data_IF_991658068761
#
_entry.id   IF_991658068761
#
_cell.length_a   1.000
_cell.length_b   1.000
_cell.length_c   1.000
_cell.angle_alpha   90.00
_cell.angle_beta   90.00
_cell.angle_gamma   90.00
#
_symmetry.space_group_name_H-M   'P 1'
#
loop_
_entity.id
_entity.type
_entity.pdbx_description
1 polymer ?
#
# COMPACT_ATOMS: atom_id res chain seq x y z
N UNK A 1 -27.90 -23.11 -5.81
CA UNK A 1 -26.99 -23.70 -6.68
C UNK A 1 -26.31 -25.00 -5.57
N UNK A 2 -26.25 -26.09 -6.28
CA UNK A 2 -26.24 -27.04 -5.66
C UNK A 2 -23.96 -26.86 -6.10
N UNK A 3 -23.59 -25.87 -5.96
CA UNK A 3 -21.99 -25.91 -5.77
C UNK A 3 -21.23 -25.55 -4.70
N UNK A 4 -20.36 -26.56 -5.04
CA UNK A 4 -19.31 -26.96 -3.69
C UNK A 4 -18.41 -25.03 -3.43
N UNK A 5 -19.08 -25.23 -2.16
CA UNK A 5 -18.27 -23.66 -1.24
C UNK A 5 -17.44 -24.23 -0.55
N UNK A 6 -16.20 -23.03 -0.86
CA UNK A 6 -14.68 -23.25 -0.42
C UNK A 6 -14.99 -22.14 0.67
N UNK A 7 -14.30 -21.90 1.71
CA UNK A 7 -14.54 -20.88 2.72
C UNK A 7 -12.89 -20.48 3.00
N UNK A 8 -12.54 -19.29 2.41
CA UNK A 8 -11.16 -18.47 2.72
C UNK A 8 -11.34 -17.65 4.02
N UNK A 9 -10.35 -17.46 4.90
CA UNK A 9 -10.07 -16.83 6.03
C UNK A 9 -8.64 -16.52 6.83
N UNK A 10 -8.70 -15.55 8.03
CA UNK A 10 -7.25 -15.35 8.59
C UNK A 10 -7.22 -15.82 10.04
N UNK A 11 -8.73 -16.71 9.90
CA UNK A 11 -8.42 -17.76 11.70
C UNK A 11 -9.23 -19.03 11.03
N UNK A 12 -8.61 -19.91 12.17
CA UNK A 12 -8.97 -21.29 12.04
C UNK A 12 -10.85 -21.29 11.89
N UNK A 13 -11.06 -22.06 11.04
CA UNK A 13 -12.55 -22.26 10.76
C UNK A 13 -13.01 -22.25 9.20
N UNK A 14 -12.32 -21.66 8.24
CA UNK A 14 -12.27 -21.97 6.95
C UNK A 14 -11.80 -22.78 6.18
N UNK A 15 -11.99 -23.19 4.98
CA UNK A 15 -11.03 -24.29 4.99
C UNK A 15 -10.01 -24.20 3.83
N UNK A 16 -9.61 -22.89 3.71
CA UNK A 16 -8.34 -22.11 3.50
C UNK A 16 -7.91 -21.32 4.42
N UNK A 17 -7.05 -21.31 5.46
CA UNK A 17 -7.26 -20.13 6.13
C UNK A 17 -5.11 -19.88 6.47
N UNK A 18 -4.65 -18.48 7.02
CA UNK A 18 -3.95 -18.55 7.32
C UNK A 18 -3.64 -17.68 8.70
N UNK A 19 -2.26 -18.45 9.41
CA UNK A 19 -2.36 -18.16 10.36
C UNK A 19 -0.91 -18.99 11.03
N UNK A 20 0.35 -18.40 11.77
CA UNK A 20 0.22 -16.64 11.98
C UNK A 20 0.74 -15.92 11.09
N UNK A 21 0.51 -14.71 10.58
CA UNK A 21 0.88 -13.43 9.73
C UNK A 21 1.38 -13.02 10.48
N UNK A 22 2.93 -12.51 9.69
CA UNK A 22 3.54 -11.45 10.12
C UNK A 22 4.55 -11.30 8.75
N UNK A 23 4.42 -9.97 8.80
CA UNK A 23 5.25 -8.53 7.61
C UNK A 23 7.08 -8.71 7.79
N UNK A 24 7.44 -8.82 6.54
CA UNK A 24 8.76 -8.81 7.00
C UNK A 24 9.16 -7.29 6.45
N UNK A 25 10.52 -6.99 6.87
CA UNK A 25 11.00 -5.18 6.69
C UNK A 25 10.50 -4.35 6.01
N UNK A 26 9.77 -4.83 4.24
CA UNK A 26 8.76 -4.81 3.14
C UNK A 26 7.18 -4.85 3.12
N UNK A 27 7.24 -4.69 4.55
CA UNK A 27 6.04 -4.78 4.68
C UNK A 27 5.56 -6.34 4.04
N UNK A 28 6.07 -6.88 3.31
CA UNK A 28 5.48 -8.33 2.75
C UNK A 28 5.07 -9.32 3.80
N UNK A 29 3.89 -10.07 3.42
CA UNK A 29 3.46 -10.81 4.21
C UNK A 29 3.57 -12.42 4.16
N UNK A 30 4.24 -13.24 5.54
CA UNK A 30 4.63 -14.36 5.87
C UNK A 30 3.36 -15.06 6.48
N UNK A 31 3.01 -15.78 6.39
CA UNK A 31 1.74 -17.02 7.11
C UNK A 31 2.30 -18.64 6.22
N UNK A 32 1.70 -18.99 7.73
CA UNK A 32 1.27 -20.65 7.35
C UNK A 32 0.53 -20.86 6.89
N UNK A 33 0.01 -21.40 5.80
CA UNK A 33 -1.58 -21.99 5.03
C UNK A 33 -1.71 -23.14 5.38
N UNK A 34 -3.37 -22.86 5.50
CA UNK A 34 -3.60 -24.18 6.65
C UNK A 34 -4.76 -24.62 5.25
N UNK A 35 -5.05 -26.22 4.89
CA UNK A 35 -6.32 -26.47 4.28
C UNK A 35 -6.31 -28.11 5.39
N UNK A 36 -7.34 -28.51 4.30
CA UNK A 36 -7.95 -30.28 5.00
C UNK A 36 -6.80 -31.31 4.91
N UNK A 37 -5.73 -30.90 3.67
CA UNK A 37 -4.96 -31.64 3.66
C UNK A 37 -3.50 -31.83 3.89
N UNK A 38 -3.30 -30.54 5.28
CA UNK A 38 -2.00 -29.91 5.41
C UNK A 38 -1.72 -28.38 5.68
N UNK A 39 -0.49 -28.67 5.23
CA UNK A 39 0.08 -26.73 6.06
C UNK A 39 0.79 -26.39 5.37
N UNK A 40 1.42 -25.46 4.75
CA UNK A 40 2.38 -25.03 4.48
C UNK A 40 2.95 -23.45 4.51
N UNK A 41 4.21 -23.66 4.49
CA UNK A 41 4.75 -22.02 5.07
C UNK A 41 4.78 -21.16 3.64
N UNK A 42 4.33 -19.89 3.11
CA UNK A 42 4.13 -18.83 2.42
C UNK A 42 4.87 -18.09 2.78
N UNK A 43 5.65 -17.38 1.79
CA UNK A 43 6.25 -15.93 1.48
C UNK A 43 5.96 -15.19 1.00
N UNK A 44 4.77 -14.11 0.46
CA UNK A 44 4.44 -13.25 -0.71
C UNK A 44 5.54 -12.81 -1.26
N UNK A 45 5.30 -12.56 -2.54
CA UNK A 45 6.51 -11.50 -2.96
C UNK A 45 6.10 -10.20 -2.88
N UNK A 46 4.49 -9.89 -2.83
CA UNK A 46 3.53 -8.71 -2.75
C UNK A 46 3.56 -8.09 -1.31
N UNK A 47 3.45 -6.88 -1.45
CA UNK A 47 3.73 -6.17 -0.08
C UNK A 47 1.84 -5.75 0.07
N UNK A 48 1.81 -5.42 1.69
CA UNK A 48 0.41 -5.35 2.56
C UNK A 48 0.09 -6.25 2.74
N UNK A 49 -0.41 -6.59 3.69
CA UNK A 49 -1.14 -7.25 4.36
C UNK A 49 -2.27 -7.76 4.22
N UNK A 50 -3.31 -6.96 3.87
CA UNK A 50 -4.44 -7.57 2.45
C UNK A 50 -4.28 -8.45 1.85
N UNK A 51 -3.17 -8.65 0.91
CA UNK A 51 -2.63 -9.71 0.41
C UNK A 51 -2.76 -10.84 0.56
N UNK A 52 -2.75 -11.28 1.68
CA UNK A 52 -3.12 -12.16 2.10
C UNK A 52 -4.38 -13.12 1.89
N UNK A 53 -5.61 -12.61 2.48
CA UNK A 53 -6.43 -12.77 1.87
C UNK A 53 -6.94 -12.82 -0.13
N UNK A 54 -6.00 -12.10 -0.53
CA UNK A 54 -6.08 -12.15 -1.91
C UNK A 54 -5.37 -13.47 -2.49
N UNK A 55 -4.38 -13.61 -1.72
CA UNK A 55 -3.43 -15.34 -1.72
C UNK A 55 -4.30 -16.89 -1.30
N UNK A 56 -4.96 -16.33 -0.34
CA UNK A 56 -6.26 -17.31 0.32
C UNK A 56 -7.42 -17.90 -0.96
N UNK A 57 -7.57 -16.50 -1.45
CA UNK A 57 -8.46 -16.74 -2.22
C UNK A 57 -8.10 -18.05 -4.08
N UNK A 58 -6.63 -17.01 -4.14
CA UNK A 58 -5.95 -17.81 -4.92
C UNK A 58 -5.47 -18.99 -4.85
N UNK A 59 -4.91 -19.55 -3.53
CA UNK A 59 -4.86 -20.82 -3.19
C UNK A 59 -5.87 -21.72 -3.33
N UNK A 60 -6.95 -21.35 -2.92
CA UNK A 60 -8.10 -22.02 -2.33
C UNK A 60 -8.97 -22.24 -4.03
N UNK A 61 -8.68 -21.50 -5.13
CA UNK A 61 -8.87 -21.53 -6.66
C UNK A 61 -7.95 -22.65 -7.33
N UNK A 62 -6.49 -22.42 -7.05
CA UNK A 62 -5.58 -23.69 -7.30
C UNK A 62 -5.86 -25.23 -6.83
N UNK A 63 -5.97 -24.75 -5.28
CA UNK A 63 -6.27 -26.56 -4.76
C UNK A 63 -7.02 -27.01 -5.61
N UNK A 64 -7.97 -26.26 -5.72
CA UNK A 64 -9.68 -26.90 -6.30
C UNK A 64 -9.31 -27.29 -7.97
N UNK A 65 -8.64 -26.57 -8.61
CA UNK A 65 -7.90 -27.51 -9.72
C UNK A 65 -6.88 -28.22 -9.84
N UNK A 66 -6.55 -29.04 -8.51
CA UNK A 66 -5.26 -30.09 -8.47
C UNK A 66 -4.13 -29.55 -8.05
N UNK A 67 -3.83 -28.34 -8.00
CA UNK A 67 -2.62 -27.95 -7.49
C UNK A 67 -1.98 -28.56 -6.52
N UNK A 68 -0.92 -28.91 -6.03
CA UNK A 68 -0.61 -29.23 -4.35
C UNK A 68 -0.10 -27.86 -3.64
N UNK A 69 0.23 -28.29 -2.25
CA UNK A 69 0.61 -26.96 -1.78
C UNK A 69 1.75 -26.88 -2.33
N UNK A 70 2.72 -27.47 -1.85
CA UNK A 70 4.26 -26.70 -2.62
C UNK A 70 3.43 -26.01 -4.30
N UNK A 71 3.32 -26.42 -4.47
CA UNK A 71 2.90 -25.84 -5.95
C UNK A 71 2.10 -24.56 -5.67
N UNK A 72 1.47 -24.18 -4.96
CA UNK A 72 0.51 -22.65 -4.98
C UNK A 72 1.57 -22.07 -4.14
N UNK A 73 2.11 -22.47 -2.77
CA UNK A 73 3.45 -21.71 -2.10
C UNK A 73 4.50 -20.97 -3.23
N UNK A 74 5.18 -22.29 -3.71
CA UNK A 74 5.92 -21.62 -4.64
C UNK A 74 5.73 -20.61 -5.91
N UNK A 75 4.39 -20.56 -5.98
CA UNK A 75 3.35 -19.77 -6.63
C UNK A 75 3.67 -18.69 -6.63
N UNK A 76 3.01 -18.70 -4.72
CA UNK A 76 2.66 -17.07 -4.55
C UNK A 76 4.11 -16.49 -4.02
N UNK A 77 5.22 -17.00 -3.69
CA UNK A 77 6.20 -16.68 -3.66
C UNK A 77 7.11 -15.89 -4.53
N UNK A 78 7.12 -16.40 -5.96
CA UNK A 78 6.76 -16.13 -6.94
C UNK A 78 6.34 -14.90 -7.82
N UNK A 79 5.10 -15.14 -7.61
CA UNK A 79 4.41 -14.22 -7.98
C UNK A 79 4.48 -13.09 -7.24
N UNK A 80 5.47 -11.71 -8.04
CA UNK A 80 5.45 -10.39 -8.53
C UNK A 80 3.98 -9.58 -8.70
N UNK A 81 4.01 -7.87 -8.80
CA UNK A 81 3.16 -7.22 -9.03
C UNK A 81 2.88 -7.30 -10.33
N UNK A 82 2.06 -7.60 -11.05
CA UNK A 82 1.69 -8.12 -12.49
C UNK A 82 1.29 -6.73 -13.25
N UNK A 83 1.37 -5.73 -12.52
CA UNK A 83 1.22 -4.23 -13.21
C UNK A 83 2.24 -3.66 -12.27
N UNK A 84 2.67 -2.52 -13.73
CA UNK A 84 3.03 -1.58 -13.30
C UNK A 84 2.19 -0.47 -11.96
N UNK A 85 3.08 -0.11 -11.08
CA UNK A 85 2.41 0.95 -9.95
C UNK A 85 1.93 0.29 -9.18
N UNK A 86 1.59 -0.77 -8.98
CA UNK A 86 0.96 -1.61 -7.52
C UNK A 86 1.90 -2.47 -6.89
N UNK A 87 1.87 -1.17 -5.50
CA UNK A 87 2.88 -1.38 -4.86
C UNK A 87 4.23 -1.82 -4.74
N UNK A 88 4.65 -1.16 -5.72
CA UNK A 88 6.28 -1.14 -5.92
C UNK A 88 6.92 -0.51 -5.80
N UNK A 89 8.08 -1.34 -4.68
CA UNK A 89 8.99 -0.69 -3.88
C UNK A 89 9.92 -0.95 -4.32
N UNK A 90 10.70 0.49 -4.45
CA UNK A 90 11.93 0.21 -4.56
C UNK A 90 12.92 1.32 -3.54
N UNK A 91 14.52 1.08 -3.71
CA UNK A 91 15.19 1.97 -2.53
C UNK A 91 16.31 2.43 -3.24
N UNK A 92 16.55 3.84 -3.16
CA UNK A 92 17.21 4.76 -3.55
C UNK A 92 18.68 4.24 -2.84
N UNK A 93 19.95 4.63 -3.75
CA UNK A 93 21.15 4.60 -2.85
C UNK A 93 21.11 5.86 -1.93
N UNK A 94 21.01 6.80 -1.07
CA UNK A 94 20.54 7.66 -0.29
C UNK A 94 19.64 6.94 0.69
N UNK A 95 19.17 5.68 0.30
CA UNK A 95 18.25 4.86 1.69
C UNK A 95 17.17 5.42 1.07
N UNK A 96 16.54 6.11 0.49
CA UNK A 96 14.86 6.85 0.40
C UNK A 96 14.22 5.85 -0.36
N UNK A 97 13.27 5.02 0.59
CA UNK A 97 12.62 3.70 -0.03
C UNK A 97 11.40 4.60 -0.91
N UNK A 98 11.04 4.13 -2.05
CA UNK A 98 9.78 4.69 -2.58
C UNK A 98 8.67 3.43 -2.86
N UNK A 99 7.39 3.56 -2.48
CA UNK A 99 6.05 2.97 -2.54
C UNK A 99 5.26 3.40 -3.30
N UNK A 100 5.49 2.92 -4.93
CA UNK A 100 4.91 3.47 -6.05
C UNK A 100 3.35 2.47 -6.30
N UNK A 101 1.86 2.95 -5.47
CA UNK A 101 0.58 2.08 -5.26
C UNK A 101 0.14 3.55 -5.92
N UNK A 102 0.24 3.95 -7.48
CA UNK A 102 -0.63 4.80 -8.12
C UNK A 102 -1.04 4.34 -9.48
N UNK A 103 -1.56 2.51 -9.26
CA UNK A 103 -2.42 2.75 -10.20
C UNK A 103 -4.17 2.54 -9.84
N UNK A 104 -4.80 2.40 -8.53
CA UNK A 104 -6.38 2.06 -8.15
C UNK A 104 -5.99 3.17 -7.10
N UNK A 105 -7.00 3.86 -6.57
CA UNK A 105 -7.13 4.27 -5.01
C UNK A 105 -8.70 4.46 -5.22
N UNK A 106 -9.11 3.19 -4.22
CA UNK A 106 -10.59 3.19 -3.80
C UNK A 106 -9.95 3.23 -1.68
N UNK A 107 -11.15 3.76 -1.48
CA UNK A 107 -11.17 3.75 0.14
C UNK A 107 -10.15 2.62 0.69
N UNK A 108 -10.69 1.26 0.63
CA UNK A 108 -9.58 0.02 1.34
C UNK A 108 -8.22 0.23 1.10
N UNK A 109 -7.74 0.29 0.00
CA UNK A 109 -6.64 0.32 -0.91
C UNK A 109 -5.59 1.44 0.03
N UNK A 110 -6.28 2.49 -0.14
CA UNK A 110 -5.88 3.78 0.19
C UNK A 110 -5.33 3.41 1.78
N UNK A 111 -5.96 3.12 2.72
CA UNK A 111 -5.85 2.56 4.42
C UNK A 111 -5.21 1.90 4.43
N UNK A 112 -4.92 0.68 3.39
CA UNK A 112 -3.70 -0.66 3.28
C UNK A 112 -2.41 -0.31 2.78
N UNK A 113 -2.23 1.37 2.12
CA UNK A 113 -1.18 1.61 1.75
C UNK A 113 -0.29 2.18 2.47
N UNK A 114 -1.28 3.20 3.58
CA UNK A 114 -1.27 4.01 4.84
C UNK A 114 -0.80 2.96 6.12
N UNK A 115 -1.22 2.53 6.28
CA UNK A 115 -0.80 1.00 6.73
C UNK A 115 0.34 0.37 6.64
N UNK A 116 1.02 0.13 5.68
CA UNK A 116 2.35 -0.46 4.93
C UNK A 116 3.10 0.62 5.08
N UNK A 117 3.12 2.19 4.75
CA UNK A 117 3.88 3.04 4.99
C UNK A 117 4.48 3.26 6.40
N UNK A 118 3.24 3.03 7.70
CA UNK A 118 3.74 3.30 8.80
C UNK A 118 4.26 2.07 9.37
N UNK A 119 4.04 0.82 9.02
CA UNK A 119 4.96 -0.22 8.93
C UNK A 119 5.94 -0.23 8.61
N UNK A 120 6.80 -0.15 7.04
CA UNK A 120 8.01 0.12 6.91
C UNK A 120 8.64 0.89 7.56
N UNK A 121 8.50 2.09 8.00
CA UNK A 121 8.59 3.51 8.53
C UNK A 121 9.25 3.27 10.21
N UNK A 122 8.62 2.30 10.65
CA UNK A 122 8.75 1.64 11.81
C UNK A 122 9.78 0.44 12.33
N UNK A 123 9.84 -0.12 11.02
CA UNK A 123 10.67 -1.42 11.51
C UNK A 123 12.26 -1.42 11.77
N UNK A 124 12.91 -0.12 10.86
CA UNK A 124 13.94 0.43 11.18
C UNK A 124 14.41 0.61 12.02
N UNK A 125 15.73 0.18 12.01
CA UNK A 125 16.39 0.68 13.53
C UNK A 125 16.08 1.64 14.35
N UNK A 126 16.25 2.65 13.09
CA UNK A 126 16.03 4.28 13.56
C UNK A 126 14.29 5.03 12.65
N UNK A 127 13.28 5.49 13.91
CA UNK A 127 12.01 5.82 13.15
C UNK A 127 12.61 6.35 11.58
N UNK A 128 12.07 6.04 10.72
CA UNK A 128 12.29 7.00 9.47
C UNK A 128 11.34 7.71 9.67
N UNK A 129 10.94 8.86 8.21
CA UNK A 129 10.36 10.11 8.04
C UNK A 129 9.34 9.28 7.01
N UNK A 130 7.97 9.36 7.24
CA UNK A 130 7.46 8.66 6.29
C UNK A 130 6.45 9.85 5.42
N UNK A 131 6.28 9.62 4.38
CA UNK A 131 5.65 11.03 3.39
C UNK A 131 4.75 10.02 2.40
N UNK A 132 3.42 10.93 2.50
CA UNK A 132 2.42 10.47 2.03
C UNK A 132 1.55 11.33 0.57
N UNK A 133 1.97 10.79 -0.55
CA UNK A 133 1.73 11.12 -1.39
C UNK A 133 0.40 10.94 -2.47
N UNK A 134 -0.73 11.78 -1.54
CA UNK A 134 -2.14 10.74 -2.22
C UNK A 134 -2.85 12.29 -3.00
N UNK A 135 -2.85 11.57 -3.97
CA UNK A 135 -3.89 11.99 -4.89
C UNK A 135 -5.22 11.50 -5.03
N UNK A 136 -6.15 11.88 -5.95
CA UNK A 136 -7.73 11.87 -5.62
C UNK A 136 -7.82 10.01 -6.28
N UNK A 137 -9.59 9.56 -5.42
CA UNK A 137 -9.75 8.31 -5.45
C UNK A 137 -10.82 8.61 -6.09
N UNK A 138 -10.77 7.22 -7.32
CA UNK A 138 -11.71 7.48 -8.55
C UNK A 138 -13.04 6.52 -7.72
N UNK A 139 -14.74 6.78 -8.82
CA UNK A 139 -15.76 6.64 -8.78
C UNK A 139 -16.54 6.17 -7.38
N UNK A 140 -15.97 7.56 -6.33
CA UNK A 140 -16.85 7.40 -5.49
C UNK A 140 -18.31 8.37 -4.81
N UNK A 141 -18.39 8.61 -6.46
CA UNK A 141 -19.78 9.67 -6.64
C UNK A 141 -19.99 10.84 -5.19
N UNK A 142 -21.54 10.85 -4.29
CA UNK A 142 -21.38 11.32 -3.36
C UNK A 142 -20.79 11.30 -2.00
N UNK A 143 -20.28 9.97 -1.62
CA UNK A 143 -19.14 9.81 -0.86
C UNK A 143 -17.60 10.47 -0.67
N UNK A 144 -17.33 10.54 -2.12
CA UNK A 144 -15.96 11.27 -2.62
C UNK A 144 -15.17 12.04 -0.81
N UNK A 145 -16.07 13.36 -0.49
CA UNK A 145 -15.93 14.20 0.28
C UNK A 145 -15.57 13.41 1.68
N UNK A 146 -16.52 12.69 2.74
CA UNK A 146 -16.35 12.07 3.39
C UNK A 146 -15.15 10.52 3.61
N UNK A 147 -15.18 10.24 2.65
CA UNK A 147 -13.93 8.93 2.46
C UNK A 147 -12.68 9.99 2.35
N UNK A 148 -12.72 10.88 1.59
CA UNK A 148 -11.11 11.86 1.42
C UNK A 148 -10.49 12.37 2.86
N UNK A 149 -11.86 12.90 3.25
CA UNK A 149 -11.49 13.12 4.99
C UNK A 149 -10.95 12.40 6.28
N UNK A 150 -12.07 11.24 5.67
CA UNK A 150 -11.30 10.19 6.58
C UNK A 150 -9.85 9.28 6.68
N UNK A 151 -9.34 9.62 4.82
CA UNK A 151 -7.89 8.93 4.63
C UNK A 151 -6.78 10.57 5.48
N UNK A 152 -7.52 11.52 5.16
CA UNK A 152 -6.66 12.45 5.32
C UNK A 152 -6.72 12.40 7.35
N UNK A 153 -7.52 11.61 7.77
CA UNK A 153 -7.72 11.59 9.51
C UNK A 153 -6.74 10.53 9.21
N UNK A 154 -6.56 9.76 8.87
CA UNK A 154 -5.95 7.97 8.67
C UNK A 154 -4.52 8.55 9.03
N UNK A 155 -3.81 9.16 8.15
CA UNK A 155 -2.80 9.77 7.34
C UNK A 155 -2.11 10.00 9.39
N UNK A 156 -3.06 11.13 9.77
CA UNK A 156 -2.24 11.49 10.99
C UNK A 156 -2.51 10.32 12.27
N UNK A 157 -3.30 9.84 12.38
CA UNK A 157 -3.40 8.59 13.29
C UNK A 157 -2.78 7.78 13.20
N UNK A 158 -2.14 7.26 12.16
CA UNK A 158 -0.61 6.07 11.47
C UNK A 158 0.19 7.34 12.05
N UNK A 159 0.63 8.67 12.07
CA UNK A 159 1.90 9.30 12.35
C UNK A 159 2.74 9.16 11.27
N UNK A 160 1.79 9.39 10.46
CA UNK A 160 2.53 9.88 9.08
C UNK A 160 3.30 10.97 9.00
N UNK A 161 4.73 11.31 8.95
CA UNK A 161 5.48 12.44 9.31
C UNK A 161 5.21 13.48 8.28
N UNK A 162 4.93 13.27 6.90
CA UNK A 162 4.32 14.32 5.99
C UNK A 162 3.46 13.82 4.96
N UNK A 163 2.07 14.34 4.87
CA UNK A 163 0.68 14.27 4.00
C UNK A 163 1.27 15.48 2.50
N UNK A 164 1.37 14.95 1.81
CA UNK A 164 1.09 15.72 0.29
C UNK A 164 -0.36 15.18 -0.31
N UNK A 165 -1.15 16.56 -0.43
CA UNK A 165 -2.36 16.15 -1.23
C UNK A 165 -2.21 16.46 -2.52
N UNK A 166 -2.35 16.07 -3.78
CA UNK A 166 -1.79 16.27 -4.90
C UNK A 166 -3.58 16.54 -5.73
N UNK A 167 -3.50 17.82 -6.47
CA UNK A 167 -4.64 18.40 -6.74
C UNK A 167 -5.21 19.04 -5.86
N UNK A 168 -6.69 19.84 -7.13
CA UNK A 168 -7.35 21.11 -6.48
C UNK A 168 -8.67 21.08 -6.29
N UNK A 169 -9.24 19.65 -6.25
CA UNK A 169 -10.74 19.49 -5.85
C UNK A 169 -11.41 19.39 -4.75
N UNK A 170 -12.77 19.68 -4.78
CA UNK A 170 -13.41 19.51 -3.14
C UNK A 170 -12.88 17.96 -2.20
N UNK A 171 -12.58 17.31 -3.05
CA UNK A 171 -12.41 15.36 -2.45
C UNK A 171 -10.94 16.25 -1.92
N UNK A 172 -9.67 16.55 -2.60
CA UNK A 172 -8.62 16.98 -2.24
C UNK A 172 -8.35 18.08 -1.21
N UNK A 173 -9.20 19.20 -0.74
CA UNK A 173 -9.62 19.66 0.32
C UNK A 173 -10.00 19.65 1.39
N UNK A 174 -10.89 18.47 1.20
CA UNK A 174 -11.57 17.65 2.39
C UNK A 174 -10.68 16.37 3.29
N UNK A 175 -9.78 15.81 2.11
CA UNK A 175 -8.60 14.74 2.32
C UNK A 175 -7.51 16.10 3.38
N UNK A 176 -7.54 17.16 3.18
CA UNK A 176 -6.01 18.19 3.75
C UNK A 176 -7.14 18.69 4.83
N UNK A 177 -7.91 19.00 4.77
CA UNK A 177 -8.76 19.31 6.35
C UNK A 177 -9.28 18.19 7.27
N UNK A 178 -9.10 17.69 6.49
CA UNK A 178 -9.06 16.41 7.81
C UNK A 178 -8.52 15.80 8.25
N UNK A 179 -6.58 16.12 7.63
CA UNK A 179 -5.87 16.00 8.57
C UNK A 179 -5.17 16.63 9.04
N UNK A 180 -5.44 18.15 9.19
CA UNK A 180 -5.05 19.30 9.60
C UNK A 180 -6.07 19.26 11.27
N UNK A 181 -8.01 18.87 11.06
CA UNK A 181 -8.50 18.63 12.19
C UNK A 181 -7.94 17.33 12.98
N UNK A 182 -7.32 16.45 12.05
CA UNK A 182 -7.45 15.52 13.34
C UNK A 182 -5.71 15.75 13.87
N UNK A 183 -5.08 16.89 13.66
CA UNK A 183 -4.38 17.55 14.78
C UNK A 183 -2.74 17.22 13.59
N UNK A 184 -3.09 17.75 12.35
CA UNK A 184 -1.79 17.88 11.53
C UNK A 184 -1.51 19.37 11.19
N UNK A 185 -0.47 19.92 12.47
CA UNK A 185 -0.21 21.38 12.45
C UNK A 185 0.92 21.54 11.58
N UNK A 186 0.93 23.18 11.16
CA UNK A 186 2.39 23.73 10.27
C UNK A 186 2.34 23.26 9.01
N UNK A 187 3.43 22.84 8.57
CA UNK A 187 3.47 22.07 7.49
C UNK A 187 3.63 20.34 7.46
N UNK A 188 2.73 20.17 8.27
CA UNK A 188 2.96 18.58 8.47
C UNK A 188 1.97 18.05 6.98
N UNK A 189 0.81 18.57 6.59
CA UNK A 189 -0.10 18.29 5.41
C UNK A 189 -0.01 19.68 4.71
N UNK A 190 0.34 19.36 3.37
CA UNK A 190 0.61 20.60 2.19
C UNK A 190 -0.55 20.32 1.07
N UNK A 191 -0.64 21.28 0.84
CA UNK A 191 -1.86 20.71 -0.77
C UNK A 191 -0.72 21.09 -1.90
N UNK A 192 -0.96 20.65 -2.94
CA UNK A 192 0.22 21.34 -4.27
C UNK A 192 -1.24 21.03 -5.58
N UNK A 193 -0.60 21.85 -6.65
CA UNK A 193 -1.61 21.63 -7.54
C UNK A 193 -1.66 20.57 -8.67
N UNK A 194 -0.23 19.98 -8.62
CA UNK A 194 -0.48 18.69 -9.34
C UNK A 194 1.37 18.11 -8.97
N UNK A 195 1.37 16.67 -9.81
CA UNK A 195 2.78 16.00 -9.50
C UNK A 195 4.34 16.61 -10.09
N UNK A 196 4.37 17.56 -10.63
CA UNK A 196 4.98 18.66 -10.56
C UNK A 196 5.59 19.43 -9.74
N UNK A 197 4.31 20.25 -8.97
CA UNK A 197 4.29 20.67 -7.78
C UNK A 197 4.73 19.69 -6.39
N UNK A 198 4.87 18.60 -6.36
CA UNK A 198 4.71 17.50 -5.39
C UNK A 198 6.33 16.97 -5.45
N UNK A 199 6.58 16.85 -6.82
CA UNK A 199 7.84 16.39 -7.13
C UNK A 199 8.83 17.26 -6.69
N UNK A 200 8.77 18.26 -7.05
CA UNK A 200 9.40 19.85 -6.42
C UNK A 200 9.46 20.12 -5.08
N UNK A 201 8.50 19.70 -4.29
CA UNK A 201 8.94 20.11 -2.76
C UNK A 201 9.09 18.70 -2.60
N UNK A 202 9.14 17.29 -3.06
CA UNK A 202 10.15 16.12 -1.97
C UNK A 202 11.15 16.08 -2.56
N UNK A 203 11.70 16.80 -3.74
CA UNK A 203 13.24 17.30 -3.78
C UNK A 203 14.03 17.76 -2.76
N UNK A 204 13.30 18.87 -2.21
CA UNK A 204 13.86 20.19 -1.24
C UNK A 204 13.53 19.39 -0.41
N UNK A 205 13.09 18.43 -0.11
CA UNK A 205 12.82 18.17 1.53
C UNK A 205 13.12 16.74 2.32
N UNK A 206 12.88 15.81 1.15
CA UNK A 206 13.47 14.08 1.33
C UNK A 206 15.28 14.45 1.72
N UNK A 207 14.88 13.91 2.80
CA UNK A 207 16.48 13.45 3.62
C UNK A 207 16.65 11.55 3.32
N UNK A 208 18.06 11.31 3.33
CA UNK A 208 18.20 9.93 3.43
C UNK A 208 17.58 9.23 4.34
N UNK A 209 17.25 7.80 3.35
CA UNK A 209 16.11 7.20 4.54
C UNK A 209 14.82 7.65 4.91
N UNK A 210 14.24 8.17 4.13
CA UNK A 210 12.93 8.73 4.22
C UNK A 210 12.13 7.69 3.90
N UNK A 211 10.42 7.36 4.09
CA UNK A 211 10.14 5.94 3.43
C UNK A 211 8.84 7.12 2.43
N UNK A 212 8.44 7.16 0.91
CA UNK A 212 7.68 7.89 0.15
C UNK A 212 6.65 6.77 -0.50
N UNK A 213 5.14 7.20 0.21
CA UNK A 213 3.68 6.27 -0.44
C UNK A 213 3.75 7.29 -1.75
N UNK A 214 3.51 6.76 -2.62
CA UNK A 214 3.02 7.55 -3.80
C UNK A 214 1.51 6.91 -4.48
N UNK A 215 0.40 7.52 -4.21
CA UNK A 215 -0.73 6.93 -3.93
C UNK A 215 -2.16 7.77 -4.43
N UNK A 216 -2.42 7.14 -5.69
CA UNK A 216 -3.20 7.94 -6.25
C UNK A 216 -4.50 7.18 -7.63
N UNK A 217 -5.41 7.39 -8.09
CA UNK A 217 -6.46 7.07 -9.24
C UNK A 217 -5.05 6.77 -10.41
N UNK A 218 -5.37 6.20 -11.26
CA UNK A 218 -4.09 5.53 -12.21
C UNK A 218 -4.65 7.08 -13.47
N UNK A 219 -5.65 7.35 -13.28
CA UNK A 219 -6.16 8.80 -14.34
C UNK A 219 -5.56 10.03 -13.02
N UNK A 220 -5.18 10.19 -11.99
CA UNK A 220 -4.37 11.06 -11.71
C UNK A 220 -2.89 11.20 -11.81
N UNK A 221 -2.43 10.26 -12.55
CA UNK A 221 -0.92 10.11 -13.12
C UNK A 221 0.34 10.65 -12.40
N UNK A 222 0.07 10.01 -10.92
CA UNK A 222 1.04 10.24 -9.91
C UNK A 222 1.66 8.97 -10.47
N UNK A 223 1.57 7.97 -11.02
CA UNK A 223 2.61 6.75 -11.18
C UNK A 223 4.35 7.25 -11.39
N UNK A 224 4.08 8.64 -12.74
CA UNK A 224 5.20 9.01 -13.17
C UNK A 224 6.18 9.73 -12.21
N UNK A 225 5.50 10.04 -11.30
CA UNK A 225 6.08 11.00 -10.39
C UNK A 225 7.19 9.96 -9.39
N UNK A 226 6.84 9.00 -9.13
CA UNK A 226 7.04 8.10 -7.88
C UNK A 226 8.43 7.62 -9.15
N UNK A 227 8.29 7.52 -10.04
CA UNK A 227 9.26 6.55 -11.52
C UNK A 227 10.46 7.76 -11.23
N UNK A 228 10.24 8.89 -11.45
CA UNK A 228 11.02 10.36 -11.42
C UNK A 228 12.27 9.91 -10.08
N UNK A 229 11.36 10.07 -9.21
CA UNK A 229 11.94 10.35 -7.73
C UNK A 229 12.81 8.65 -7.73
N UNK A 230 12.64 7.75 -7.96
CA UNK A 230 13.35 6.79 -8.19
C UNK A 230 14.85 6.60 -9.13
N UNK A 231 14.31 7.38 -10.66
CA UNK A 231 15.21 7.22 -11.53
C UNK A 231 16.50 8.28 -11.16
N UNK A 232 16.30 9.13 -9.89
CA UNK A 232 17.17 10.46 -9.52
C UNK A 232 18.77 9.39 -9.42
N UNK A 233 18.97 8.49 -8.82
CA UNK A 233 20.39 7.56 -8.65
C UNK A 233 21.43 7.12 -10.27
N UNK A 234 20.67 7.81 -11.29
CA UNK A 234 21.67 7.63 -12.61
C UNK A 234 22.76 8.81 -12.49
N UNK A 235 22.76 9.78 -11.94
CA UNK A 235 23.34 10.72 -12.31
C UNK A 235 24.02 11.74 -10.81
N UNK A 236 25.30 11.22 -10.61
CA UNK A 236 26.14 11.31 -10.01
C UNK A 236 27.44 10.87 -10.72
#
# INVERSE_FOLDING_TARGET
TSARVVRVGRTAGADVWAGPVTLDALARPRFTLHTADGETDVALAVHGDHQVSNALCAAAVALECGASLEQVAAALASAGPVSKHRMQVATRADGVTVINDAYNANPDSMRAGLKALAAIAREAPEKRRSWAVLGEMAELGDDAISEHDRIGRLAVRLDVSRLIVVGTGRPMSAMHHGAVMEGSWGSESTMVADADAALALLRAELQAGDVVLVKASNAAGLGALADALVAEDVRR
#
